data_IF_749816820583
#
_entry.id   IF_749816820583
#
_cell.length_a   1.000
_cell.length_b   1.000
_cell.length_c   1.000
_cell.angle_alpha   90.00
_cell.angle_beta   90.00
_cell.angle_gamma   90.00
#
_symmetry.space_group_name_H-M   'P 1'
#
loop_
_entity.id
_entity.type
_entity.pdbx_description
1 polymer ?
#
# COMPACT_ATOMS: atom_id res chain seq x y z
N UNK A 1 50.62 32.99 24.76
CA UNK A 1 49.96 32.29 24.10
C UNK A 1 50.52 30.92 24.53
N UNK A 2 48.91 30.76 25.25
CA UNK A 2 49.10 29.49 25.87
C UNK A 2 48.63 27.83 24.76
N UNK A 3 50.02 26.75 25.10
CA UNK A 3 49.25 25.78 23.92
C UNK A 3 48.44 24.80 24.56
N UNK A 4 47.46 24.65 24.88
CA UNK A 4 46.58 23.14 25.27
C UNK A 4 46.87 22.22 24.89
N UNK A 5 47.22 21.39 26.05
CA UNK A 5 47.92 20.30 26.60
C UNK A 5 47.30 18.99 25.59
N UNK A 6 47.90 17.96 24.74
CA UNK A 6 47.52 17.66 23.95
C UNK A 6 46.13 16.58 23.97
N UNK A 7 46.04 16.03 25.33
CA UNK A 7 45.03 15.88 26.37
C UNK A 7 43.49 16.43 26.17
N UNK A 8 43.39 17.81 26.41
CA UNK A 8 42.52 18.71 26.29
C UNK A 8 42.09 18.68 25.10
N UNK A 9 42.65 19.01 23.76
CA UNK A 9 42.72 18.75 22.21
C UNK A 9 41.83 17.43 21.76
N UNK A 10 42.01 16.16 22.92
CA UNK A 10 41.73 14.67 22.32
C UNK A 10 39.93 14.85 23.19
N UNK A 11 39.74 15.79 24.14
CA UNK A 11 38.68 15.54 24.93
C UNK A 11 37.83 16.72 24.09
N UNK A 12 38.12 17.77 23.31
CA UNK A 12 37.14 18.54 22.72
C UNK A 12 37.11 18.41 21.05
N UNK A 13 37.81 17.66 20.67
CA UNK A 13 37.76 16.77 19.70
C UNK A 13 36.22 15.79 19.82
N UNK A 14 36.36 15.15 20.73
CA UNK A 14 35.94 14.06 21.09
C UNK A 14 33.98 14.34 21.81
N UNK A 15 34.18 15.54 22.18
CA UNK A 15 32.55 16.40 22.41
C UNK A 15 32.30 16.93 21.43
N UNK A 16 32.74 17.60 20.59
CA UNK A 16 32.77 18.20 19.36
C UNK A 16 31.69 16.80 18.66
N UNK A 17 32.68 16.05 17.91
CA UNK A 17 31.91 15.05 16.90
C UNK A 17 30.95 14.29 18.12
N UNK A 18 30.46 14.34 19.06
CA UNK A 18 29.43 13.60 19.93
C UNK A 18 28.12 14.74 19.85
N UNK A 19 28.65 16.13 19.39
CA UNK A 19 27.95 17.40 19.66
C UNK A 19 27.38 17.14 18.20
N UNK A 20 28.04 17.44 17.05
CA UNK A 20 27.84 16.96 15.71
C UNK A 20 26.69 16.00 15.85
N UNK A 21 27.38 14.95 15.94
CA UNK A 21 26.42 13.72 15.77
C UNK A 21 25.06 13.50 16.78
N UNK A 22 24.66 14.19 17.17
CA UNK A 22 23.38 14.71 18.27
C UNK A 22 22.91 15.93 17.63
N UNK A 23 23.16 16.96 16.50
CA UNK A 23 22.79 17.72 15.64
C UNK A 23 22.56 17.12 14.38
N UNK A 24 23.07 16.16 14.06
CA UNK A 24 22.43 15.41 12.67
C UNK A 24 21.16 13.89 13.05
N UNK A 25 21.23 13.90 14.48
CA UNK A 25 19.89 13.26 14.26
C UNK A 25 18.66 14.11 14.65
N UNK A 26 18.74 14.84 13.77
CA UNK A 26 17.30 15.74 13.29
C UNK A 26 16.46 14.50 12.55
N UNK A 27 16.30 13.39 12.96
CA UNK A 27 14.92 12.06 12.65
C UNK A 27 14.18 13.30 12.62
N UNK A 28 13.14 13.91 12.30
CA UNK A 28 11.83 14.19 12.89
C UNK A 28 11.21 12.94 12.50
N UNK A 29 11.09 12.63 13.94
CA UNK A 29 9.85 12.00 14.62
C UNK A 29 8.36 12.18 14.26
N UNK A 30 7.74 11.88 12.93
CA UNK A 30 6.57 12.38 12.61
C UNK A 30 5.81 11.29 13.73
N UNK A 31 5.43 11.87 14.98
CA UNK A 31 4.98 10.95 15.92
C UNK A 31 3.29 11.25 15.82
N UNK A 32 3.28 10.42 14.32
CA UNK A 32 1.46 10.02 14.37
C UNK A 32 1.21 8.59 15.34
N UNK A 33 0.90 8.92 16.57
CA UNK A 33 0.67 7.66 16.90
C UNK A 33 -0.39 6.96 16.90
N UNK A 34 -1.28 7.83 15.48
CA UNK A 34 -2.78 7.13 15.48
C UNK A 34 -2.73 6.20 14.42
N UNK A 35 -1.46 6.00 13.37
CA UNK A 35 -1.35 4.84 13.00
C UNK A 35 -0.53 3.50 13.22
N UNK A 36 -1.68 2.73 12.67
CA UNK A 36 -0.19 0.83 13.03
C UNK A 36 0.35 0.78 11.21
N UNK A 37 1.23 1.02 11.14
CA UNK A 37 2.58 0.69 9.96
C UNK A 37 2.82 -0.69 9.51
N UNK A 38 2.36 -1.30 8.34
CA UNK A 38 2.56 -3.02 8.10
C UNK A 38 3.34 -2.46 6.88
N UNK A 39 4.57 -2.76 7.30
CA UNK A 39 5.93 -2.78 5.83
C UNK A 39 5.78 -3.98 5.70
N UNK A 40 5.99 -4.07 4.41
CA UNK A 40 6.41 -5.86 3.77
C UNK A 40 5.34 -6.20 3.21
N UNK A 41 5.13 -7.92 2.85
CA UNK A 41 4.37 -8.96 3.04
C UNK A 41 3.71 -8.72 4.47
N UNK A 42 2.42 -9.11 4.16
CA UNK A 42 1.40 -9.20 5.05
C UNK A 42 1.36 -10.75 5.65
N UNK A 43 1.43 -10.86 6.64
CA UNK A 43 1.32 -12.50 7.17
C UNK A 43 0.33 -12.33 8.26
N UNK A 44 0.44 -13.57 8.78
CA UNK A 44 -0.61 -13.73 10.00
C UNK A 44 -0.46 -13.31 11.47
N UNK A 45 1.25 -13.51 11.43
CA UNK A 45 1.28 -13.02 12.44
C UNK A 45 1.71 -10.90 12.49
N UNK A 46 1.38 -10.93 11.30
CA UNK A 46 1.25 -9.06 11.48
C UNK A 46 -0.30 -8.44 11.62
N UNK A 47 -0.96 -9.66 11.35
CA UNK A 47 -2.20 -9.58 11.32
C UNK A 47 -2.50 -9.68 12.90
N UNK A 48 -2.35 -10.60 13.95
CA UNK A 48 -2.30 -10.54 15.41
C UNK A 48 -1.78 -9.60 16.04
N UNK A 49 -0.21 -9.31 15.56
CA UNK A 49 0.18 -7.95 15.78
C UNK A 49 -1.03 -6.69 16.26
N UNK A 50 -1.21 -6.40 14.53
CA UNK A 50 -2.64 -5.37 14.40
C UNK A 50 -3.38 -5.40 15.59
N UNK A 51 -4.17 -6.53 16.02
CA UNK A 51 -5.22 -7.12 16.66
C UNK A 51 -5.26 -6.70 17.44
N UNK A 52 -3.56 -6.84 18.44
CA UNK A 52 -2.79 -6.87 19.79
C UNK A 52 -2.71 -5.37 20.02
N UNK A 53 -2.06 -4.73 19.12
CA UNK A 53 -2.43 -3.14 19.23
C UNK A 53 -3.68 -2.04 19.28
N UNK A 54 -4.75 -2.66 18.43
CA UNK A 54 -5.78 -1.75 18.46
C UNK A 54 -6.34 -2.60 19.93
N UNK A 55 -6.41 -3.69 20.50
CA UNK A 55 -6.70 -3.88 21.60
C UNK A 55 -6.39 -3.12 22.77
N UNK A 56 -5.04 -3.23 22.57
CA UNK A 56 -4.02 -2.30 23.95
C UNK A 56 -4.33 -0.95 23.38
N UNK A 57 -4.14 0.03 22.37
CA UNK A 57 -4.49 1.04 22.49
C UNK A 57 -6.02 1.89 22.25
N UNK A 58 -6.77 1.02 22.98
CA UNK A 58 -8.13 1.33 23.38
C UNK A 58 -8.91 2.74 22.45
N UNK A 59 -8.55 2.55 21.08
CA UNK A 59 -9.16 3.78 20.06
C UNK A 59 -8.21 4.94 19.61
N UNK A 60 -6.87 4.80 19.81
CA UNK A 60 -6.11 5.50 19.93
C UNK A 60 -5.40 5.64 18.41
N UNK A 61 -5.28 4.72 18.14
CA UNK A 61 -5.22 3.74 16.46
C UNK A 61 -6.56 4.08 15.80
N UNK A 62 -6.38 4.73 14.30
CA UNK A 62 -7.70 4.81 13.76
C UNK A 62 -6.94 4.99 11.97
N UNK A 63 -5.37 4.40 11.67
CA UNK A 63 -5.51 4.30 10.58
C UNK A 63 -4.53 3.22 10.32
N UNK A 64 -4.76 2.16 9.20
CA UNK A 64 -3.64 1.65 9.14
C UNK A 64 -2.74 1.52 7.52
N UNK A 65 -1.56 1.82 8.21
CA UNK A 65 -0.71 2.39 6.71
C UNK A 65 -0.21 1.27 6.27
N UNK A 66 0.10 0.93 5.08
CA UNK A 66 0.71 -0.06 4.13
C UNK A 66 1.64 0.59 3.50
N UNK A 67 2.73 -0.21 3.18
CA UNK A 67 4.32 0.28 3.08
C UNK A 67 4.84 -0.37 2.35
N UNK A 68 5.20 -0.38 1.14
CA UNK A 68 6.02 -1.07 0.24
C UNK A 68 5.56 -2.59 0.51
N UNK A 69 4.59 -2.97 0.26
CA UNK A 69 4.07 -4.80 0.71
C UNK A 69 3.31 -5.31 -0.87
N UNK A 70 4.77 -6.75 -1.28
CA UNK A 70 4.00 -7.40 -2.40
C UNK A 70 2.28 -7.87 -1.68
N UNK A 71 2.06 -7.66 -0.79
CA UNK A 71 0.57 -8.64 -0.55
C UNK A 71 1.41 -9.59 0.29
N UNK A 72 0.40 -10.60 0.54
CA UNK A 72 0.64 -12.37 1.21
C UNK A 72 0.72 -13.15 0.15
N UNK A 73 1.74 -14.54 0.50
CA UNK A 73 1.87 -15.51 0.60
C UNK A 73 0.62 -16.68 0.36
N UNK A 74 0.80 -17.57 0.89
CA UNK A 74 -0.50 -18.61 0.73
C UNK A 74 -2.32 -18.62 1.48
N UNK A 75 -1.75 -17.56 2.57
CA UNK A 75 -2.48 -17.20 3.45
C UNK A 75 -3.34 -15.69 3.33
N UNK A 76 -2.97 -15.32 1.56
CA UNK A 76 -3.81 -14.08 1.47
C UNK A 76 -4.91 -13.71 1.72
N UNK A 77 -6.30 -14.85 0.82
CA UNK A 77 -7.55 -14.63 1.04
C UNK A 77 -7.93 -14.70 3.15
N UNK A 78 -7.22 -15.33 3.47
CA UNK A 78 -7.44 -15.21 5.26
C UNK A 78 -6.91 -13.69 5.82
N UNK A 79 -5.81 -13.51 5.37
CA UNK A 79 -5.58 -11.74 5.57
C UNK A 79 -6.10 -10.90 5.27
N UNK A 80 -6.90 -10.82 4.39
CA UNK A 80 -7.34 -9.92 3.91
C UNK A 80 -9.16 -9.63 4.36
N UNK A 81 -9.66 -10.73 4.77
CA UNK A 81 -10.65 -10.99 5.58
C UNK A 81 -10.51 -10.48 7.12
N UNK A 82 -9.27 -11.09 7.67
CA UNK A 82 -9.04 -10.95 8.84
C UNK A 82 -8.94 -9.16 8.99
N UNK A 83 -8.03 -8.41 8.28
CA UNK A 83 -7.66 -7.15 8.16
C UNK A 83 -9.70 -6.57 8.07
N UNK A 84 -9.88 -6.63 6.94
CA UNK A 84 -11.38 -5.88 6.50
C UNK A 84 -12.22 -5.99 7.92
N UNK A 85 -12.50 -7.64 8.36
CA UNK A 85 -12.74 -7.46 9.52
C UNK A 85 -12.88 -6.01 10.63
N UNK A 86 -10.77 -6.28 10.92
CA UNK A 86 -10.46 -5.17 11.79
C UNK A 86 -10.92 -3.82 11.49
N UNK A 87 -10.84 -3.43 10.21
CA UNK A 87 -11.01 -1.86 9.61
C UNK A 87 -12.89 -1.66 9.67
N UNK A 88 -13.22 -2.75 9.63
CA UNK A 88 -14.29 -2.29 10.01
C UNK A 88 -15.09 -2.34 11.17
N UNK A 89 -14.39 -2.83 12.37
CA UNK A 89 -14.94 -3.23 13.45
C UNK A 89 -14.34 -2.06 14.23
N UNK A 90 -13.18 -1.48 13.72
CA UNK A 90 -12.47 -0.43 14.64
C UNK A 90 -12.39 1.17 13.29
N UNK A 91 -13.34 0.58 12.70
CA UNK A 91 -14.00 2.20 11.27
C UNK A 91 -12.52 2.92 11.13
N UNK A 92 -11.26 1.76 10.65
CA UNK A 92 -9.68 2.11 9.99
C UNK A 92 -9.70 2.67 9.00
N UNK A 93 -9.31 3.94 8.60
CA UNK A 93 -8.69 4.08 7.59
C UNK A 93 -7.59 3.68 7.13
N UNK A 94 -7.18 3.82 5.76
CA UNK A 94 -6.35 3.14 5.01
C UNK A 94 -5.10 3.73 4.05
N UNK A 95 -4.03 4.21 4.74
CA UNK A 95 -3.24 4.82 3.82
C UNK A 95 -2.06 3.96 3.05
N UNK A 96 -1.75 3.97 1.87
CA UNK A 96 -0.52 3.24 0.95
C UNK A 96 1.03 4.62 0.46
N UNK A 97 1.62 4.37 0.90
CA UNK A 97 3.17 4.35 0.55
C UNK A 97 4.29 3.29 -0.24
N UNK A 98 4.26 4.01 -1.55
CA UNK A 98 5.17 3.09 -2.34
C UNK A 98 3.97 1.53 -3.00
N UNK A 99 4.81 0.66 -3.24
CA UNK A 99 3.79 -0.01 -3.84
C UNK A 99 3.26 -1.20 -3.14
N UNK A 100 1.96 -1.11 -3.27
CA UNK A 100 1.00 -2.16 -2.81
C UNK A 100 0.50 -3.36 -3.70
N UNK A 101 0.77 -4.01 -3.60
CA UNK A 101 0.54 -4.98 -4.82
C UNK A 101 -0.70 -6.03 -3.97
N UNK A 102 -1.59 -6.73 -4.90
CA UNK A 102 -2.32 -8.06 -4.52
C UNK A 102 -3.28 -7.86 -3.31
N UNK A 103 -2.68 -8.75 -2.17
CA UNK A 103 -3.52 -8.42 -0.57
C UNK A 103 -3.39 -7.29 -0.41
N UNK A 104 -2.17 -6.49 -0.41
CA UNK A 104 -2.14 -4.98 0.24
C UNK A 104 -3.05 -4.11 -0.67
N UNK A 105 -3.05 -4.12 -1.69
CA UNK A 105 -4.11 -3.52 -2.74
C UNK A 105 -5.79 -3.68 -2.39
N UNK A 106 -6.19 -4.94 -1.90
CA UNK A 106 -7.34 -5.12 -1.78
C UNK A 106 -7.62 -4.66 -0.16
N UNK A 107 -6.71 -4.75 0.66
CA UNK A 107 -6.77 -4.17 1.92
C UNK A 107 -6.83 -2.84 2.34
N UNK A 108 -6.01 -2.24 1.39
CA UNK A 108 -5.84 -0.63 1.25
C UNK A 108 -7.58 -0.32 0.55
N UNK A 109 -8.05 -0.75 -0.38
CA UNK A 109 -9.53 -0.49 -0.92
C UNK A 109 -10.41 -0.65 0.54
N UNK A 110 -10.66 -1.77 1.02
CA UNK A 110 -11.10 -1.60 1.59
C UNK A 110 -11.40 -1.14 2.84
N UNK A 111 -10.89 0.10 2.82
CA UNK A 111 -10.54 0.97 4.06
C UNK A 111 -11.75 2.03 4.37
N UNK A 112 -11.53 2.65 5.42
CA UNK A 112 -13.58 3.53 5.58
C UNK A 112 -13.04 4.96 4.84
N UNK A 113 -11.74 5.67 5.04
CA UNK A 113 -11.14 6.57 3.94
C UNK A 113 -9.98 5.96 3.36
N UNK A 114 -9.46 6.22 2.21
CA UNK A 114 -8.74 5.33 1.31
C UNK A 114 -7.59 6.51 0.66
N UNK A 115 -6.12 6.59 1.37
CA UNK A 115 -5.33 7.97 1.59
C UNK A 115 -4.46 7.52 0.76
N UNK A 116 -3.50 7.59 -0.70
CA UNK A 116 -2.50 7.57 -1.19
C UNK A 116 -1.45 8.79 -0.89
N UNK A 117 -0.72 8.69 -0.13
CA UNK A 117 0.55 9.37 0.94
C UNK A 117 1.88 9.57 -1.01
N UNK A 118 2.61 10.78 -0.91
CA UNK A 118 3.47 11.15 -2.07
C UNK A 118 4.21 9.51 -2.03
N UNK A 119 4.90 9.82 -3.22
CA UNK A 119 6.13 8.55 -3.40
C UNK A 119 7.29 8.56 -2.33
N UNK A 120 7.81 7.92 -1.94
CA UNK A 120 9.64 7.99 -1.78
C UNK A 120 10.46 8.28 -2.50
N UNK A 121 11.60 8.64 -2.36
CA UNK A 121 12.83 8.58 -3.01
C UNK A 121 12.98 7.40 -4.17
N UNK A 122 12.91 6.64 -3.05
CA UNK A 122 12.99 4.80 -4.08
C UNK A 122 11.75 4.41 -4.87
N UNK A 123 10.77 4.36 -4.60
CA UNK A 123 9.62 4.50 -5.53
C UNK A 123 8.18 5.00 -5.31
N UNK A 124 7.77 5.00 -6.78
CA UNK A 124 6.31 5.95 -6.96
C UNK A 124 5.66 4.80 -6.04
N UNK A 125 4.21 5.49 -5.41
CA UNK A 125 3.42 5.06 -4.70
C UNK A 125 2.13 4.42 -5.60
N UNK A 126 2.13 3.50 -5.69
CA UNK A 126 0.87 2.44 -6.74
C UNK A 126 0.21 1.73 -5.96
N UNK A 127 -0.99 0.86 -6.20
CA UNK A 127 -1.37 -0.46 -6.38
C UNK A 127 -1.57 -0.78 -7.66
N UNK A 128 -1.28 -2.24 -7.30
CA UNK A 128 -1.69 -3.42 -8.47
C UNK A 128 -2.31 -4.72 -8.31
N UNK A 129 -3.66 -4.57 -8.19
CA UNK A 129 -4.82 -5.40 -8.17
C UNK A 129 -5.29 -6.29 -9.39
N UNK A 130 -5.14 -7.16 -8.61
CA UNK A 130 -4.96 -8.77 -9.65
C UNK A 130 -6.00 -9.30 -9.26
N UNK A 131 -6.30 -10.71 -9.72
CA UNK A 131 -7.67 -11.74 -9.09
C UNK A 131 -7.00 -12.50 -8.07
N UNK A 132 -7.80 -12.88 -7.15
CA UNK A 132 -7.30 -13.97 -6.48
C UNK A 132 -6.98 -15.00 -7.03
N UNK A 133 -6.06 -15.72 -6.16
CA UNK A 133 -5.66 -17.03 -6.90
C UNK A 133 -5.48 -18.20 -6.15
N UNK A 134 -5.90 -19.37 -5.94
CA UNK A 134 -5.58 -20.69 -4.76
C UNK A 134 -4.51 -20.58 -5.52
N UNK A 135 -3.52 -20.79 -3.67
CA UNK A 135 -1.84 -20.73 -3.84
C UNK A 135 -1.56 -22.12 -4.65
N UNK A 136 -2.39 -23.48 -4.59
CA UNK A 136 -1.71 -24.67 -4.68
C UNK A 136 -2.53 -25.17 -6.58
N UNK A 137 -3.60 -24.56 -6.81
CA UNK A 137 -3.57 -24.94 -8.10
C UNK A 137 -3.29 -23.62 -9.97
N UNK A 138 -2.77 -22.59 -8.55
CA UNK A 138 -2.70 -21.03 -9.26
C UNK A 138 -3.96 -20.53 -10.41
N UNK A 139 -5.09 -20.95 -9.74
CA UNK A 139 -6.33 -20.97 -10.64
C UNK A 139 -6.81 -19.95 -10.03
N UNK A 140 -7.59 -18.75 -11.00
CA UNK A 140 -8.65 -17.44 -10.45
C UNK A 140 -9.83 -18.04 -9.23
N UNK A 141 -9.63 -17.55 -8.49
CA UNK A 141 -10.71 -17.38 -7.30
C UNK A 141 -11.98 -16.52 -7.71
N UNK A 142 -12.42 -16.96 -8.92
CA UNK A 142 -13.84 -16.24 -8.65
C UNK A 142 -15.08 -15.31 -7.80
N UNK A 143 -15.32 -16.62 -7.33
CA UNK A 143 -16.29 -16.37 -5.93
C UNK A 143 -15.79 -15.33 -5.39
N UNK A 144 -14.49 -15.87 -4.66
CA UNK A 144 -14.16 -14.67 -4.29
C UNK A 144 -13.62 -13.32 -4.34
N UNK A 145 -12.88 -13.54 -5.79
CA UNK A 145 -12.72 -11.99 -6.48
C UNK A 145 -13.96 -10.99 -6.69
N UNK A 146 -15.06 -11.76 -7.17
CA UNK A 146 -16.27 -11.13 -7.18
C UNK A 146 -16.83 -10.72 -5.64
N UNK A 147 -16.28 -11.37 -4.78
CA UNK A 147 -17.16 -10.63 -3.15
C UNK A 147 -16.05 -9.65 -2.95
N UNK A 148 -14.51 -9.78 -2.95
CA UNK A 148 -14.14 -8.87 -2.81
C UNK A 148 -14.27 -7.40 -3.37
N UNK A 149 -14.58 -7.63 -5.11
CA UNK A 149 -14.76 -6.58 -5.89
C UNK A 149 -16.05 -5.63 -5.15
N UNK A 150 -16.99 -6.63 -5.10
CA UNK A 150 -18.41 -5.97 -4.60
C UNK A 150 -18.40 -5.14 -3.61
N UNK A 151 -17.47 -5.62 -2.34
CA UNK A 151 -16.82 -4.89 -1.35
C UNK A 151 -16.42 -3.46 -1.90
N UNK A 152 -14.97 -3.35 -2.23
CA UNK A 152 -14.35 -1.96 -2.83
C UNK A 152 -15.84 -0.78 -3.27
N UNK A 153 -16.30 -1.90 -4.85
CA UNK A 153 -17.17 -0.85 -5.61
C UNK A 153 -18.21 -0.31 -4.14
N UNK A 154 -18.58 -1.25 -3.26
CA UNK A 154 -19.55 -0.75 -2.51
C UNK A 154 -18.77 0.41 -1.25
N UNK A 155 -17.53 0.50 -0.90
CA UNK A 155 -16.73 1.47 -0.01
C UNK A 155 -16.48 2.56 -0.88
N UNK A 156 -16.15 1.96 -1.99
CA UNK A 156 -16.06 3.57 -3.25
C UNK A 156 -17.30 4.38 -3.42
N UNK A 157 -18.72 4.28 -2.59
CA UNK A 157 -19.96 4.44 -3.55
C UNK A 157 -20.36 4.26 -4.78
N UNK A 158 -19.72 3.23 -5.28
CA UNK A 158 -19.65 2.97 -6.89
C UNK A 158 -18.85 3.73 -7.76
N UNK A 159 -17.97 4.98 -7.19
CA UNK A 159 -16.80 5.48 -8.10
C UNK A 159 -16.10 4.36 -8.26
N UNK A 160 -15.44 3.36 -7.23
CA UNK A 160 -14.38 2.20 -8.25
C UNK A 160 -15.63 1.03 -8.47
N UNK A 161 -16.07 1.26 -10.21
CA UNK A 161 -16.76 0.35 -10.69
C UNK A 161 -16.99 -0.97 -10.55
N UNK A 162 -17.72 -2.15 -10.32
CA UNK A 162 -17.35 -3.37 -10.79
C UNK A 162 -17.48 -3.40 -12.06
N UNK A 163 -17.75 -3.35 -13.29
CA UNK A 163 -17.17 -2.92 -14.91
C UNK A 163 -15.67 -2.35 -14.80
N UNK A 164 -14.98 -1.78 -14.26
CA UNK A 164 -13.54 -1.54 -14.53
C UNK A 164 -12.81 -2.80 -13.40
N UNK A 165 -13.42 -2.86 -12.12
CA UNK A 165 -12.79 -4.26 -11.04
C UNK A 165 -12.75 -5.63 -12.04
N UNK A 166 -13.97 -5.81 -12.78
CA UNK A 166 -14.46 -6.86 -13.35
C UNK A 166 -13.35 -7.26 -14.76
N UNK A 167 -12.83 -5.87 -14.80
CA UNK A 167 -11.08 -6.22 -15.78
C UNK A 167 -10.04 -7.22 -15.69
N UNK A 168 -9.90 -7.62 -14.17
CA UNK A 168 -9.08 -8.36 -13.79
C UNK A 168 -9.35 -9.81 -14.31
N UNK A 169 -10.97 -9.95 -14.87
CA UNK A 169 -10.68 -11.70 -15.23
C UNK A 169 -10.46 -11.47 -16.89
N UNK A 170 -9.11 -11.34 -17.86
CA UNK A 170 -8.89 -11.67 -18.46
C UNK A 170 -9.34 -12.23 -19.46
N UNK A 171 -9.89 -13.53 -19.22
CA UNK A 171 -10.98 -14.57 -20.08
C UNK A 171 -11.91 -15.38 -19.03
N UNK A 172 -13.26 -15.02 -19.89
CA UNK A 172 -14.26 -15.83 -19.30
C UNK A 172 -13.99 -16.94 -18.97
N UNK A 173 -13.17 -17.92 -18.97
CA UNK A 173 -12.33 -19.53 -18.79
C UNK A 173 -12.13 -19.44 -17.52
N UNK A 174 -10.42 -18.71 -16.84
CA UNK A 174 -10.47 -18.79 -15.52
C UNK A 174 -8.85 -18.99 -15.47
N UNK A 175 -8.34 -19.22 -16.62
CA UNK A 175 -6.81 -19.28 -17.10
C UNK A 175 -6.12 -18.26 -16.86
N UNK A 176 -6.21 -16.93 -16.91
CA UNK A 176 -5.67 -15.57 -16.67
C UNK A 176 -6.49 -15.00 -16.01
N UNK A 177 -5.57 -13.96 -14.94
CA UNK A 177 -5.93 -12.86 -14.30
C UNK A 177 -5.05 -11.80 -15.01
N UNK A 178 -5.82 -10.79 -14.69
CA UNK A 178 -5.21 -9.26 -15.45
C UNK A 178 -4.83 -8.47 -14.50
N UNK A 179 -4.40 -7.16 -14.62
CA UNK A 179 -3.85 -6.86 -13.86
C UNK A 179 -4.47 -4.87 -13.61
N UNK A 180 -5.46 -4.43 -12.79
CA UNK A 180 -5.30 -3.08 -12.57
C UNK A 180 -3.83 -2.43 -11.86
N UNK A 181 -3.66 -1.49 -12.66
CA UNK A 181 -2.51 -0.45 -11.34
C UNK A 181 -3.27 0.77 -11.61
N UNK A 182 -2.61 1.24 -10.14
CA UNK A 182 -3.77 2.70 -9.94
C UNK A 182 -2.39 3.69 -9.01
N UNK A 183 -1.52 3.96 -9.99
CA UNK A 183 -0.73 5.10 -9.91
C UNK A 183 -1.33 6.85 -8.98
N UNK A 184 -0.07 7.13 -8.18
CA UNK A 184 -0.67 8.20 -7.47
C UNK A 184 -0.42 9.45 -8.41
N UNK A 185 0.69 9.46 -8.63
CA UNK A 185 0.81 10.31 -10.31
C UNK A 185 1.04 9.91 -11.58
N UNK A 186 0.89 10.64 -12.19
CA UNK A 186 0.78 10.46 -13.78
C UNK A 186 2.25 9.46 -13.86
N UNK A 187 1.79 8.28 -14.66
CA UNK A 187 3.06 7.77 -15.14
C UNK A 187 3.15 7.48 -16.57
N UNK A 188 4.47 7.57 -17.29
CA UNK A 188 4.08 7.92 -18.88
C UNK A 188 4.67 6.09 -19.52
N UNK A 189 3.78 5.57 -19.81
CA UNK A 189 3.92 4.01 -19.95
C UNK A 189 3.18 3.77 -21.61
N UNK A 190 4.00 3.08 -22.78
CA UNK A 190 3.58 2.96 -23.66
C UNK A 190 3.41 4.46 -24.54
N UNK A 191 3.76 5.75 -24.71
CA UNK A 191 3.36 6.78 -24.68
C UNK A 191 2.59 7.91 -24.31
N UNK A 192 2.05 6.95 -23.41
CA UNK A 192 0.58 7.06 -22.63
C UNK A 192 0.67 7.97 -21.44
N UNK A 193 0.45 9.34 -21.01
CA UNK A 193 0.80 9.70 -19.61
C UNK A 193 -0.69 9.25 -19.18
N UNK A 194 -1.22 8.61 -17.95
CA UNK A 194 -1.81 8.36 -17.07
C UNK A 194 -2.12 7.59 -15.96
N UNK A 195 -2.77 7.74 -14.99
CA UNK A 195 -3.00 7.09 -13.44
C UNK A 195 -3.23 5.80 -13.68
N UNK A 196 -3.95 5.14 -14.32
CA UNK A 196 -4.95 4.18 -14.45
C UNK A 196 -4.38 3.18 -15.63
N UNK A 197 -4.13 1.90 -15.47
CA UNK A 197 -3.54 0.75 -16.42
C UNK A 197 -4.59 -0.21 -16.33
N UNK A 198 -4.78 -1.03 -17.29
CA UNK A 198 -5.42 -2.29 -16.88
C UNK A 198 -4.72 -2.75 -18.58
N UNK A 199 -4.03 -4.09 -17.54
CA UNK A 199 -2.93 -5.50 -18.20
C UNK A 199 -4.25 -6.39 -18.18
N UNK A 200 -3.61 -7.08 -19.70
CA UNK A 200 -4.37 -8.78 -19.77
C UNK A 200 -3.22 -9.81 -19.52
N UNK A 201 -3.79 -10.69 -19.21
CA UNK A 201 -2.46 -11.84 -18.69
C UNK A 201 -2.17 -12.65 -20.02
N UNK A 202 -2.20 -12.26 -20.89
CA UNK A 202 -1.26 -13.18 -22.11
C UNK A 202 -0.28 -12.40 -22.61
N UNK A 203 0.30 -11.58 -21.76
CA UNK A 203 1.44 -11.15 -21.86
C UNK A 203 2.32 -10.43 -20.78
N UNK A 204 3.29 -11.37 -20.70
CA UNK A 204 3.62 -11.48 -19.40
C UNK A 204 4.29 -9.92 -19.00
N UNK A 205 3.82 -9.45 -17.63
CA UNK A 205 4.39 -8.38 -17.19
C UNK A 205 5.24 -7.30 -17.64
N UNK A 206 4.77 -6.72 -18.39
CA UNK A 206 5.43 -5.74 -19.07
C UNK A 206 4.46 -4.76 -19.14
N UNK A 207 4.59 -3.53 -18.23
CA UNK A 207 3.70 -2.58 -17.93
C UNK A 207 3.23 -2.03 -19.37
N UNK A 208 3.93 -1.55 -20.12
CA UNK A 208 4.23 -1.07 -21.13
C UNK A 208 3.17 -1.75 -22.64
N UNK A 209 3.14 -2.89 -21.86
CA UNK A 209 1.61 -3.26 -22.89
C UNK A 209 0.05 -2.97 -22.49
N UNK A 210 0.10 -2.70 -21.46
CA UNK A 210 -1.37 -1.97 -20.99
C UNK A 210 -1.97 -1.36 -21.14
N UNK A 211 -3.35 -1.29 -21.28
CA UNK A 211 -4.28 -0.24 -21.76
C UNK A 211 -4.34 1.23 -20.68
N UNK A 212 -3.85 2.32 -21.04
CA UNK A 212 -4.23 2.93 -20.63
C UNK A 212 -5.43 3.88 -20.14
N UNK A 213 -6.38 4.22 -18.88
CA UNK A 213 -7.66 4.73 -18.92
C UNK A 213 -7.20 6.22 -18.96
N UNK A 214 -8.44 6.61 -20.39
CA UNK A 214 -7.79 8.07 -20.09
C UNK A 214 -8.63 8.76 -18.95
N UNK A 215 -7.74 10.21 -18.60
CA UNK A 215 -8.55 11.26 -17.51
C UNK A 215 -9.10 10.07 -16.26
N UNK A 216 -9.35 9.06 -16.37
CA UNK A 216 -9.29 8.10 -14.61
C UNK A 216 -7.66 8.28 -13.87
N UNK A 217 -8.67 8.62 -12.54
CA UNK A 217 -7.62 9.26 -11.17
C UNK A 217 -7.90 8.01 -10.02
N UNK A 218 -7.05 8.26 -9.23
CA UNK A 218 -7.34 7.34 -8.24
C UNK A 218 -8.52 8.39 -6.85
N UNK A 219 -8.46 9.77 -7.46
CA UNK A 219 -10.03 10.79 -6.82
C UNK A 219 -11.12 10.36 -7.80
N UNK A 220 -10.83 9.59 -8.86
CA UNK A 220 -12.27 9.68 -9.49
C UNK A 220 -12.73 8.53 -9.46
N UNK A 221 -12.12 7.46 -8.49
CA UNK A 221 -12.12 5.80 -7.99
C UNK A 221 -12.22 6.23 -6.13
N UNK A 222 -12.22 7.38 -5.79
CA UNK A 222 -13.05 7.06 -4.06
C UNK A 222 -11.49 7.20 -3.30
N UNK A 223 -10.27 8.04 -3.98
CA UNK A 223 -9.06 7.76 -3.27
C UNK A 223 -8.59 8.89 -2.61
N UNK A 224 -8.29 9.42 -1.62
CA UNK A 224 -7.43 10.84 -1.60
C UNK A 224 -6.25 10.49 -2.14
N UNK A 225 -5.65 11.96 -2.46
CA UNK A 225 -4.30 12.06 -2.17
C UNK A 225 -4.44 13.08 -1.06
N UNK A 226 -3.22 12.91 -0.25
CA UNK A 226 -2.46 13.59 0.59
C UNK A 226 -1.30 13.83 -0.24
N UNK A 227 -1.33 15.84 0.31
CA UNK A 227 -0.51 16.54 -0.42
C UNK A 227 0.28 16.63 1.24
N UNK A 228 1.80 16.07 1.08
CA UNK A 228 3.00 16.97 2.59
C UNK A 228 3.45 17.97 2.63
#
# INVERSE_FOLDING_TARGET
MTQLSPTLKAELLVIGVVVVLMAFKSFRYVDDETRIVLRGELTLERVVEVEELLRQGRGQFNTLQLVDSPGAGAAAGIIVDRLEALINRYRLNTEVRGRCASACAAVFLLGNHRRMLAATEESPTFLMIHAVRNFVSGEVNYGKTEAINKKIAAKSQQQFSIKLLNRLFDDKKGTGDGEIYLFREPQTIAQTKAQVFVCDSKLQQQLDQCEAIPRMTPQSLGIILVSE
#
